data_IF_794823311387
#
_entry.id   IF_794823311387
#
_cell.length_a   1.000
_cell.length_b   1.000
_cell.length_c   1.000
_cell.angle_alpha   90.00
_cell.angle_beta   90.00
_cell.angle_gamma   90.00
#
_symmetry.space_group_name_H-M   'P 1'
#
loop_
_entity.id
_entity.type
_entity.pdbx_description
1 polymer ?
#
# COMPACT_ATOMS: atom_id res chain seq x y z
N UNK A 1 1.90 -1.81 4.86
CA UNK A 1 0.70 -2.10 5.81
C UNK A 1 -0.84 -0.82 5.62
N UNK A 2 -1.78 -1.51 5.50
CA UNK A 2 -3.32 -0.88 4.91
C UNK A 2 -4.07 -1.25 6.28
N UNK A 3 -5.37 -0.19 6.52
CA UNK A 3 -6.48 -0.45 7.06
C UNK A 3 -7.52 0.71 7.33
N UNK A 4 -7.99 0.94 8.22
CA UNK A 4 -8.97 1.82 9.75
C UNK A 4 -7.52 2.77 9.46
N UNK A 5 -8.13 4.55 9.24
CA UNK A 5 -7.14 5.38 9.57
C UNK A 5 -5.93 5.53 8.53
N UNK A 6 -5.41 4.75 7.80
CA UNK A 6 -4.08 5.23 6.92
C UNK A 6 -4.71 5.71 5.94
N UNK A 7 -4.12 6.92 5.66
CA UNK A 7 -4.20 7.92 4.57
C UNK A 7 -3.48 7.82 2.98
N UNK A 8 -2.60 6.87 2.60
CA UNK A 8 -2.04 6.80 1.07
C UNK A 8 -3.24 5.90 0.32
N UNK A 9 -3.85 5.06 0.99
CA UNK A 9 -4.45 4.16 0.49
C UNK A 9 -5.94 4.71 0.39
N UNK A 10 -6.82 5.49 1.73
CA UNK A 10 -7.71 6.05 1.46
C UNK A 10 -7.23 7.21 0.47
N UNK A 11 -6.91 7.72 0.49
CA UNK A 11 -6.03 8.66 -1.31
C UNK A 11 -6.71 7.74 -2.88
N UNK A 12 -5.97 6.55 -2.32
CA UNK A 12 -6.47 5.03 -3.44
C UNK A 12 -8.03 5.52 -3.63
N UNK A 13 -8.56 5.22 -2.58
CA UNK A 13 -9.86 4.98 -2.19
C UNK A 13 -10.68 6.06 -2.70
N UNK A 14 -10.54 7.08 -2.67
CA UNK A 14 -10.91 8.62 -2.97
C UNK A 14 -10.72 8.55 -4.44
N UNK A 15 -9.57 8.54 -5.05
CA UNK A 15 -9.33 8.10 -6.44
C UNK A 15 -10.41 7.28 -7.26
N UNK A 16 -10.56 5.89 -6.55
CA UNK A 16 -11.48 5.16 -7.35
C UNK A 16 -12.95 5.78 -7.35
N UNK A 17 -13.26 6.29 -6.01
CA UNK A 17 -14.15 6.54 -5.94
C UNK A 17 -15.03 7.92 -6.99
N UNK A 18 -13.77 8.42 -7.61
CA UNK A 18 -13.58 9.95 -8.93
C UNK A 18 -13.23 8.57 -9.77
N UNK A 19 -13.41 7.59 -10.06
CA UNK A 19 -13.27 6.94 -11.16
C UNK A 19 -12.18 7.15 -12.19
N UNK A 20 -10.99 7.26 -11.09
CA UNK A 20 -9.50 7.26 -11.63
C UNK A 20 -8.74 6.86 -10.56
N UNK A 21 -8.04 5.71 -11.55
CA UNK A 21 -6.58 4.96 -10.83
C UNK A 21 -5.56 5.45 -11.51
N UNK A 22 -4.14 4.91 -11.07
CA UNK A 22 -3.12 5.61 -11.10
C UNK A 22 -1.92 4.07 -11.42
N UNK A 23 -1.06 3.75 -11.96
CA UNK A 23 -0.41 2.84 -12.07
C UNK A 23 0.75 3.46 -12.27
N UNK A 24 1.87 2.63 -11.92
CA UNK A 24 3.35 2.92 -12.56
C UNK A 24 4.24 2.17 -13.40
N UNK A 25 4.24 2.38 -14.63
CA UNK A 25 5.19 1.66 -15.42
C UNK A 25 3.99 0.41 -15.78
N UNK A 26 4.59 0.38 -17.35
CA UNK A 26 3.98 -0.84 -18.00
C UNK A 26 4.42 -2.40 -18.01
N UNK A 27 5.03 -2.37 -17.02
CA UNK A 27 5.77 -3.66 -16.36
C UNK A 27 5.18 -4.40 -15.25
N UNK A 28 4.65 -5.31 -14.82
CA UNK A 28 4.01 -6.32 -13.60
C UNK A 28 4.91 -5.66 -12.43
N UNK A 29 4.36 -5.02 -11.18
CA UNK A 29 5.06 -4.96 -10.41
C UNK A 29 4.55 -6.06 -9.25
N UNK A 30 4.98 -6.74 -8.66
CA UNK A 30 5.05 -7.20 -7.35
C UNK A 30 5.09 -7.12 -6.16
N UNK A 31 3.69 -6.66 -5.49
CA UNK A 31 3.90 -6.33 -4.52
C UNK A 31 3.13 -6.96 -2.87
N UNK A 32 3.38 -7.26 -1.78
CA UNK A 32 3.18 -7.74 -0.50
C UNK A 32 2.36 -7.06 0.39
N UNK A 33 1.14 -7.03 0.67
CA UNK A 33 0.62 -6.31 1.72
C UNK A 33 0.67 -6.94 2.94
N UNK A 34 -0.27 -6.43 3.69
CA UNK A 34 0.00 -6.63 5.48
C UNK A 34 -1.21 -5.80 5.98
N UNK A 35 -2.68 -6.05 6.48
CA UNK A 35 -3.50 -5.63 6.89
C UNK A 35 -3.33 -5.21 8.28
N UNK A 36 -3.35 -4.19 8.85
CA UNK A 36 -3.17 -3.24 10.28
C UNK A 36 -3.22 -4.53 11.14
N UNK A 37 -4.70 -5.02 11.75
CA UNK A 37 -4.93 -5.63 12.52
C UNK A 37 -3.57 -7.16 12.57
N UNK A 38 -2.77 -7.58 11.58
CA UNK A 38 -2.03 -8.57 11.67
C UNK A 38 -0.53 -8.21 11.73
N UNK A 39 -0.35 -6.56 11.64
CA UNK A 39 0.88 -5.70 12.17
C UNK A 39 0.53 -5.68 13.97
N UNK A 40 -0.83 -5.43 14.66
CA UNK A 40 -0.72 -5.57 16.22
C UNK A 40 -0.72 -6.44 16.49
N UNK A 41 -0.89 -7.73 15.62
CA UNK A 41 -0.74 -9.17 16.14
C UNK A 41 0.64 -9.44 16.10
N UNK A 42 1.20 -9.38 15.50
CA UNK A 42 2.29 -9.24 15.20
C UNK A 42 3.54 -8.79 16.25
N UNK A 43 3.32 -7.51 16.72
CA UNK A 43 3.73 -6.55 17.80
C UNK A 43 3.73 -7.56 19.13
N UNK A 44 2.09 -8.26 19.15
CA UNK A 44 2.52 -8.88 20.97
C UNK A 44 3.03 -10.14 20.53
N UNK A 45 3.31 -10.57 19.63
CA UNK A 45 3.43 -11.91 19.36
C UNK A 45 5.34 -11.59 19.86
N UNK A 46 5.71 -10.64 19.39
CA UNK A 46 7.08 -10.35 18.91
C UNK A 46 7.87 -9.21 20.92
N UNK A 47 6.44 -9.26 21.41
CA UNK A 47 6.66 -9.10 22.81
C UNK A 47 6.70 -10.31 23.66
N UNK A 48 6.31 -11.43 23.10
CA UNK A 48 6.60 -12.43 23.77
C UNK A 48 7.55 -13.46 23.16
N UNK A 49 7.67 -13.56 21.56
CA UNK A 49 8.57 -14.20 21.26
C UNK A 49 10.01 -13.77 20.73
N UNK A 50 9.62 -12.30 20.35
CA UNK A 50 10.59 -11.72 19.78
C UNK A 50 12.03 -12.01 20.60
N UNK A 51 13.19 -12.02 19.52
CA UNK A 51 14.44 -12.14 20.10
C UNK A 51 15.27 -10.57 19.74
N UNK A 52 15.99 -10.30 20.72
CA UNK A 52 16.93 -8.79 20.68
C UNK A 52 17.40 -8.87 19.52
N UNK A 53 17.29 -7.85 18.85
CA UNK A 53 18.16 -7.08 17.25
C UNK A 53 17.68 -7.99 16.02
N UNK A 54 16.54 -9.39 16.11
CA UNK A 54 16.01 -9.28 15.02
C UNK A 54 15.28 -8.25 14.28
N UNK A 55 14.98 -8.15 13.53
CA UNK A 55 13.74 -8.08 12.51
C UNK A 55 13.15 -8.83 11.42
N UNK A 56 11.79 -8.34 11.39
CA UNK A 56 10.91 -9.86 10.81
C UNK A 56 10.22 -8.53 9.91
N UNK A 57 10.30 -9.18 8.50
CA UNK A 57 8.80 -8.21 7.42
C UNK A 57 7.46 -9.69 7.57
N UNK A 58 6.56 -8.24 7.59
CA UNK A 58 5.53 -8.70 7.17
C UNK A 58 4.75 -8.74 6.51
N UNK A 59 3.52 -9.89 5.97
CA UNK A 59 2.56 -9.52 4.60
C UNK A 59 1.64 -10.91 4.97
N UNK A 60 0.72 -10.94 4.42
CA UNK A 60 -0.69 -11.88 4.07
C UNK A 60 0.21 -13.25 3.38
N UNK A 61 1.06 -13.21 3.16
CA UNK A 61 2.10 -14.30 2.47
C UNK A 61 1.60 -14.55 0.89
N UNK A 62 0.90 -13.49 -0.04
CA UNK A 62 0.51 -13.50 -0.90
C UNK A 62 1.41 -12.50 -1.61
N UNK A 63 1.65 -12.69 -3.43
CA UNK A 63 2.25 -12.09 -4.19
C UNK A 63 1.02 -11.19 -4.89
N UNK A 64 0.74 -10.01 -4.56
CA UNK A 64 -0.10 -9.22 -5.98
C UNK A 64 0.28 -8.55 -7.04
N UNK A 65 -0.14 -8.36 -7.72
CA UNK A 65 0.20 -7.06 -8.99
C UNK A 65 -0.03 -5.57 -8.44
N UNK A 66 0.40 -4.66 -8.59
CA UNK A 66 0.09 -3.28 -8.29
C UNK A 66 -1.27 -2.82 -8.60
N UNK A 67 -2.17 -3.40 -9.40
CA UNK A 67 -3.19 -3.26 -9.66
C UNK A 67 -4.10 -3.81 -8.77
N UNK A 68 -4.06 -4.86 -8.13
CA UNK A 68 -5.01 -5.69 -7.67
C UNK A 68 -5.61 -4.81 -6.69
N UNK A 69 -4.99 -3.93 -5.50
CA UNK A 69 -5.36 -3.07 -4.89
C UNK A 69 -6.80 -1.96 -5.13
N UNK A 70 -6.63 -1.24 -6.45
CA UNK A 70 -7.30 -0.27 -7.08
C UNK A 70 -8.82 -1.55 -7.38
N UNK A 71 -8.25 -2.44 -8.27
CA UNK A 71 -9.23 -3.55 -8.28
C UNK A 71 -10.51 -3.90 -7.10
N UNK A 72 -9.75 -4.73 -6.15
CA UNK A 72 -10.01 -4.48 -5.09
C UNK A 72 -10.98 -3.07 -4.73
N UNK A 73 -10.44 -2.30 -4.58
CA UNK A 73 -11.50 -0.95 -3.93
C UNK A 73 -12.59 -0.43 -4.71
N UNK A 74 -12.20 -0.46 -5.88
CA UNK A 74 -13.33 -0.76 -7.25
C UNK A 74 -14.69 -1.62 -7.16
N UNK A 75 -14.17 -3.11 -6.71
CA UNK A 75 -15.46 -3.91 -6.42
C UNK A 75 -16.11 -3.69 -5.33
N UNK A 76 -15.65 -3.57 -3.91
CA UNK A 76 -15.78 -3.07 -2.59
C UNK A 76 -16.48 -1.98 -2.91
N UNK A 77 -16.32 -0.76 -3.17
CA UNK A 77 -17.01 0.71 -3.30
C UNK A 77 -18.21 0.41 -4.35
N UNK A 78 -18.75 -0.97 -4.96
CA UNK A 78 -19.31 -1.09 -6.60
C UNK A 78 -19.24 -0.08 -7.47
N UNK A 79 -18.27 0.34 -7.63
CA UNK A 79 -17.93 1.48 -8.79
C UNK A 79 -17.54 0.17 -10.02
N UNK A 80 -18.77 0.87 -11.42
CA UNK A 80 -19.07 0.16 -12.25
C UNK A 80 -17.40 0.15 -13.28
N UNK A 81 -17.34 1.14 -13.65
CA UNK A 81 -16.12 1.98 -14.34
C UNK A 81 -15.20 2.66 -13.71
N UNK A 82 -13.64 2.78 -14.06
CA UNK A 82 -12.68 3.46 -13.76
C UNK A 82 -11.51 3.25 -14.85
N UNK A 83 -10.84 4.32 -14.78
CA UNK A 83 -10.16 4.94 -16.08
C UNK A 83 -8.61 4.52 -15.21
N UNK A 84 -7.94 3.89 -15.95
CA UNK A 84 -6.30 3.60 -15.27
C UNK A 84 -5.19 4.27 -16.10
N UNK A 85 -4.76 5.07 -15.27
CA UNK A 85 -3.92 6.09 -16.37
C UNK A 85 -2.52 5.43 -16.02
N UNK A 86 -1.42 5.39 -16.88
CA UNK A 86 -0.34 4.44 -16.34
C UNK A 86 0.89 5.24 -16.54
N UNK A 87 1.63 5.74 -15.73
CA UNK A 87 2.49 7.09 -15.66
C UNK A 87 3.65 6.65 -16.08
N UNK A 88 4.75 6.70 -17.32
CA UNK A 88 6.34 5.97 -17.05
C UNK A 88 7.26 6.27 -16.65
N UNK A 89 8.24 5.52 -16.36
CA UNK A 89 9.21 5.68 -15.27
C UNK A 89 9.89 7.13 -15.10
N UNK A 90 10.24 7.68 -16.67
CA UNK A 90 10.61 8.69 -17.08
C UNK A 90 9.78 10.01 -16.92
N UNK A 91 8.38 10.43 -17.73
CA UNK A 91 7.78 11.13 -16.98
C UNK A 91 7.48 11.18 -15.29
N UNK A 92 7.13 10.57 -14.72
CA UNK A 92 7.41 10.28 -13.34
C UNK A 92 8.72 11.30 -12.59
N UNK A 93 9.68 10.78 -12.64
CA UNK A 93 11.04 10.91 -12.83
C UNK A 93 11.12 12.70 -13.12
N UNK A 94 10.44 13.20 -14.55
CA UNK A 94 10.25 14.10 -14.03
C UNK A 94 9.90 15.31 -13.28
N UNK A 95 8.16 14.65 -13.35
CA UNK A 95 7.69 15.19 -11.87
C UNK A 95 8.58 15.44 -10.77
N UNK A 96 8.90 14.27 -10.70
CA UNK A 96 9.55 14.33 -9.22
C UNK A 96 10.53 15.65 -8.98
N UNK A 97 11.62 15.44 -9.81
CA UNK A 97 12.64 16.32 -10.04
C UNK A 97 11.82 18.04 -9.73
N UNK A 98 10.85 18.41 -10.66
CA UNK A 98 10.25 19.61 -10.61
C UNK A 98 9.48 19.84 -9.25
N UNK A 99 9.08 18.63 -9.02
CA UNK A 99 8.50 19.02 -7.55
C UNK A 99 9.09 19.38 -6.06
N UNK A 100 10.02 18.60 -6.65
CA UNK A 100 11.35 19.12 -5.50
C UNK A 100 11.99 20.48 -5.68
N UNK A 101 12.25 20.57 -6.73
CA UNK A 101 12.89 22.00 -6.89
C UNK A 101 11.66 23.01 -6.35
N UNK A 102 10.56 22.61 -6.98
CA UNK A 102 9.45 23.64 -6.17
C UNK A 102 9.02 23.27 -5.04
N UNK A 103 8.86 22.27 -4.28
CA UNK A 103 8.66 22.25 -3.27
C UNK A 103 10.11 22.82 -2.40
N UNK A 104 10.83 22.99 -2.59
CA UNK A 104 12.19 23.77 -1.62
C UNK A 104 11.84 25.37 -2.13
N UNK A 105 11.86 25.74 -3.15
CA UNK A 105 11.31 27.07 -3.57
C UNK A 105 10.07 28.05 -2.75
N UNK A 106 8.96 26.91 -2.36
CA UNK A 106 7.97 26.98 -1.74
C UNK A 106 7.85 26.74 -0.36
N UNK A 107 8.59 26.12 0.42
CA UNK A 107 9.06 25.55 1.63
C UNK A 107 7.73 24.88 2.40
N UNK A 108 7.03 24.28 1.17
CA UNK A 108 6.27 22.96 1.27
C UNK A 108 6.18 21.60 0.84
N UNK A 109 5.85 20.65 1.85
CA UNK A 109 6.10 19.08 1.71
C UNK A 109 5.68 18.81 0.27
N UNK A 110 5.76 18.54 -0.61
CA UNK A 110 5.59 18.03 -1.95
C UNK A 110 5.46 16.37 -1.64
N UNK A 111 4.48 15.54 -1.81
CA UNK A 111 4.24 14.30 -2.04
C UNK A 111 4.86 13.41 -2.76
N UNK A 112 4.93 13.99 -4.09
CA UNK A 112 6.12 13.39 -4.89
C UNK A 112 7.45 13.91 -4.85
N UNK A 113 8.59 13.16 -4.29
CA UNK A 113 9.71 13.54 -4.17
C UNK A 113 11.08 12.04 -4.70
N UNK A 114 12.04 12.37 -4.69
CA UNK A 114 12.58 11.76 -5.46
C UNK A 114 13.02 9.98 -4.41
N UNK A 115 12.23 10.70 -2.80
CA UNK A 115 12.54 8.77 -2.32
C UNK A 115 10.89 8.48 -2.83
N UNK A 116 9.96 8.95 -2.93
CA UNK A 116 9.00 8.42 -3.52
C UNK A 116 8.99 7.99 -5.28
N UNK A 117 9.81 8.62 -5.92
CA UNK A 117 10.57 8.56 -7.05
C UNK A 117 10.67 6.78 -7.44
N UNK A 118 11.81 6.62 -6.19
CA UNK A 118 12.96 5.74 -5.84
C UNK A 118 11.83 4.26 -5.32
N UNK A 119 10.95 4.31 -5.09
CA UNK A 119 9.59 3.41 -4.09
C UNK A 119 9.42 3.15 -5.57
N UNK A 120 8.40 4.03 -6.03
CA UNK A 120 7.57 3.67 -7.53
C UNK A 120 8.06 2.77 -8.15
N UNK A 121 9.34 3.37 -8.45
CA UNK A 121 10.23 2.67 -9.87
C UNK A 121 10.42 1.19 -9.47
N UNK A 122 10.42 0.70 -7.74
CA UNK A 122 11.00 -0.80 -7.98
C UNK A 122 9.79 -1.30 -8.53
N UNK A 123 10.21 -2.92 -9.09
CA UNK A 123 9.13 -3.99 -9.40
C UNK A 123 9.44 -4.80 -8.49
N UNK A 124 10.08 -5.26 -7.37
CA UNK A 124 9.69 -6.33 -6.67
C UNK A 124 9.52 -5.45 -5.07
N UNK A 125 8.35 -5.88 -4.55
CA UNK A 125 8.39 -5.71 -3.28
C UNK A 125 7.67 -6.73 -2.29
N UNK A 126 8.30 -8.29 -3.10
CA UNK A 126 8.06 -9.28 -2.21
C UNK A 126 9.25 -9.34 -0.71
N UNK A 127 8.35 -9.99 0.20
CA UNK A 127 9.12 -10.14 1.16
C UNK A 127 8.53 -11.13 1.93
N UNK A 128 9.88 -11.90 2.42
CA UNK A 128 9.75 -13.71 3.28
C UNK A 128 9.42 -12.87 4.64
N UNK A 129 7.98 -13.80 5.05
CA UNK A 129 7.65 -13.90 6.20
C UNK A 129 8.01 -15.51 6.73
N UNK A 130 8.58 -16.13 6.30
CA UNK A 130 9.35 -17.30 6.77
C UNK A 130 9.82 -17.36 8.58
N UNK A 131 10.65 -16.27 8.52
CA UNK A 131 10.82 -16.08 9.97
C UNK A 131 10.01 -14.90 10.65
N UNK A 132 9.64 -14.91 10.58
CA UNK A 132 8.15 -14.06 11.35
C UNK A 132 7.04 -15.64 11.81
N UNK A 133 7.08 -16.11 10.70
CA UNK A 133 6.05 -17.58 11.53
C UNK A 133 6.81 -18.50 12.42
N UNK A 134 8.00 -18.28 11.62
CA UNK A 134 9.10 -19.74 12.49
C UNK A 134 9.05 -19.01 14.37
N UNK A 135 9.81 -18.17 14.25
CA UNK A 135 10.52 -17.52 15.45
C UNK A 135 9.21 -16.68 16.47
N UNK A 136 8.21 -15.87 15.60
CA UNK A 136 7.02 -15.28 16.32
C UNK A 136 5.94 -16.00 16.79
N UNK A 137 5.31 -17.15 15.99
CA UNK A 137 4.51 -17.62 15.64
C UNK A 137 3.42 -16.90 14.67
N UNK A 138 3.85 -16.43 13.72
CA UNK A 138 3.04 -15.17 13.26
C UNK A 138 2.37 -16.03 11.96
N UNK A 139 0.87 -15.49 12.34
CA UNK A 139 0.06 -16.49 11.07
C UNK A 139 -0.52 -15.24 10.81
N UNK A 140 -1.01 -14.65 9.62
CA UNK A 140 -1.92 -13.66 9.07
C UNK A 140 -3.12 -14.38 9.01
N UNK A 141 -3.80 -13.70 9.24
CA UNK A 141 -5.62 -13.98 9.51
C UNK A 141 -5.96 -13.66 7.83
N UNK A 142 -5.63 -12.03 7.33
CA UNK A 142 -6.56 -11.20 6.76
C UNK A 142 -5.80 -11.23 5.12
N UNK A 143 -6.53 -12.14 4.30
CA UNK A 143 -5.89 -12.11 3.06
C UNK A 143 -6.60 -10.35 2.68
N UNK A 144 -5.51 -9.67 1.41
CA UNK A 144 -5.76 -8.45 1.11
C UNK A 144 -7.12 -8.15 0.46
N UNK A 145 -8.03 -9.07 0.15
CA UNK A 145 -9.70 -8.97 -0.04
C UNK A 145 -10.33 -8.51 0.81
N UNK A 146 -10.32 -9.48 1.94
CA UNK A 146 -10.88 -9.29 2.96
C UNK A 146 -10.27 -8.06 3.88
N UNK A 147 -8.84 -7.63 3.89
CA UNK A 147 -8.73 -6.13 4.40
C UNK A 147 -8.95 -5.20 3.83
N UNK A 148 -9.36 -5.21 2.37
CA UNK A 148 -10.13 -4.28 1.52
C UNK A 148 -11.53 -4.38 2.10
N UNK A 149 -12.38 -5.05 1.81
CA UNK A 149 -13.25 -5.00 2.32
C UNK A 149 -13.81 -4.29 4.07
N UNK A 150 -12.74 -4.57 4.69
CA UNK A 150 -13.46 -4.33 5.90
C UNK A 150 -12.65 -2.71 5.86
N UNK A 151 -11.77 -1.92 5.44
CA UNK A 151 -11.36 -0.46 5.18
C UNK A 151 -12.37 0.31 4.38
N UNK A 152 -12.62 -0.63 3.59
CA UNK A 152 -14.42 0.30 2.76
C UNK A 152 -14.73 -0.07 3.84
N UNK A 153 -15.37 -0.58 4.58
CA UNK A 153 -16.52 -0.47 5.03
C UNK A 153 -16.00 0.16 6.67
N UNK A 154 -15.05 0.34 7.33
CA UNK A 154 -14.66 1.15 8.02
C UNK A 154 -14.97 3.13 7.56
N UNK A 155 -14.51 3.15 6.31
CA UNK A 155 -14.31 4.46 5.63
C UNK A 155 -15.56 4.63 5.59
N UNK A 156 -16.65 4.25 4.82
CA UNK A 156 -18.25 4.23 5.16
C UNK A 156 -18.71 4.78 6.05
N UNK A 157 -18.89 4.00 6.92
CA UNK A 157 -18.99 4.17 8.84
C UNK A 157 -18.72 5.19 9.10
N UNK A 158 -17.67 5.96 8.89
CA UNK A 158 -17.03 6.85 9.72
C UNK A 158 -16.88 7.78 8.74
N UNK A 159 -17.52 8.27 7.95
CA UNK A 159 -17.80 9.33 6.92
C UNK A 159 -16.86 10.05 6.28
N UNK A 160 -15.68 8.82 5.95
CA UNK A 160 -14.12 9.12 4.78
C UNK A 160 -14.70 9.09 3.46
N UNK A 161 -15.62 8.25 2.60
CA UNK A 161 -16.18 7.80 1.79
C UNK A 161 -17.76 8.58 1.52
#
# INVERSE_FOLDING_TARGET
>A
MYGPRETDYFLMAESVKKHVDFAVGFKRQDITFVYVLDVVQAVFLALDHGMSGRKYFLSDGEVYSSTEFSNLLKKEMGVGWMLRFIAPTWVLRIVTYFGERIGRLTHKPIALNNDKYNILKQRNWRCDIEPAMDELGYHPHYKLQDGVRLAVEWYKANGWL
#
